data_IF_719985551982
#
_entry.id   IF_719985551982
#
_cell.length_a   1.000
_cell.length_b   1.000
_cell.length_c   1.000
_cell.angle_alpha   90.00
_cell.angle_beta   90.00
_cell.angle_gamma   90.00
#
_symmetry.space_group_name_H-M   'P 1'
#
loop_
_entity.id
_entity.type
_entity.pdbx_description
1 polymer ?
#
# COMPACT_ATOMS: atom_id res chain seq x y z
N UNK A 1 -47.05 -20.85 -42.50
CA UNK A 1 -45.92 -20.67 -41.26
C UNK A 1 -44.69 -20.64 -40.56
N UNK A 2 -43.92 -19.58 -41.08
CA UNK A 2 -42.45 -18.99 -41.08
C UNK A 2 -42.18 -17.88 -40.16
N UNK A 3 -42.55 -17.43 -39.12
CA UNK A 3 -42.45 -15.86 -39.02
C UNK A 3 -42.54 -15.63 -37.43
N UNK A 4 -40.96 -16.54 -36.96
CA UNK A 4 -40.76 -16.51 -35.32
C UNK A 4 -39.27 -16.87 -35.11
N UNK A 5 -38.39 -16.60 -36.08
CA UNK A 5 -36.99 -16.39 -35.68
C UNK A 5 -36.12 -15.34 -35.92
N UNK A 6 -36.79 -13.76 -36.44
CA UNK A 6 -36.31 -12.82 -36.07
C UNK A 6 -36.15 -11.99 -34.62
N UNK A 7 -36.73 -12.24 -33.99
CA UNK A 7 -36.60 -11.73 -32.54
C UNK A 7 -35.32 -11.93 -31.57
N UNK A 8 -34.43 -13.03 -31.88
CA UNK A 8 -33.60 -13.28 -30.88
C UNK A 8 -32.31 -12.72 -31.05
N UNK A 9 -31.93 -12.34 -32.28
CA UNK A 9 -30.58 -12.02 -32.79
C UNK A 9 -30.57 -10.87 -31.84
N UNK A 10 -30.88 -9.52 -31.67
CA UNK A 10 -30.97 -7.92 -31.10
C UNK A 10 -30.60 -8.42 -29.42
N UNK A 11 -31.62 -9.63 -28.90
CA UNK A 11 -31.00 -9.51 -27.53
C UNK A 11 -29.87 -10.11 -27.20
N UNK A 12 -29.64 -11.47 -27.94
CA UNK A 12 -28.14 -12.21 -27.91
C UNK A 12 -27.21 -10.90 -28.08
N UNK A 13 -27.46 -10.10 -28.91
CA UNK A 13 -26.00 -9.39 -29.34
C UNK A 13 -25.66 -8.05 -28.06
N UNK A 14 -27.29 -7.63 -27.47
CA UNK A 14 -27.41 -6.86 -26.65
C UNK A 14 -27.11 -7.47 -25.18
N UNK A 15 -27.07 -8.59 -25.36
CA UNK A 15 -26.42 -9.45 -23.88
C UNK A 15 -24.96 -9.69 -23.81
N UNK A 16 -24.26 -9.42 -25.36
CA UNK A 16 -23.02 -10.10 -25.44
C UNK A 16 -22.37 -8.58 -25.24
N UNK A 17 -23.13 -7.21 -25.66
CA UNK A 17 -22.40 -6.19 -25.46
C UNK A 17 -22.58 -5.39 -23.85
N UNK A 18 -23.27 -6.41 -23.53
CA UNK A 18 -23.70 -5.63 -21.88
C UNK A 18 -22.85 -6.61 -21.05
N UNK A 19 -22.34 -7.51 -21.12
CA UNK A 19 -21.25 -8.85 -20.68
C UNK A 19 -20.04 -8.30 -21.04
N UNK A 20 -19.82 -8.10 -22.12
CA UNK A 20 -18.38 -7.11 -22.71
C UNK A 20 -18.02 -5.61 -21.92
N UNK A 21 -18.99 -4.80 -21.33
CA UNK A 21 -19.26 -3.82 -21.21
C UNK A 21 -19.19 -3.55 -19.38
N UNK A 22 -19.81 -4.79 -18.98
CA UNK A 22 -19.45 -4.92 -17.44
C UNK A 22 -17.42 -5.56 -17.16
N UNK A 23 -17.34 -6.55 -18.24
CA UNK A 23 -15.68 -7.03 -18.19
C UNK A 23 -14.80 -5.79 -18.04
N UNK A 24 -15.23 -4.91 -18.95
CA UNK A 24 -14.02 -3.48 -18.92
C UNK A 24 -14.47 -2.68 -17.63
N UNK A 25 -15.52 -2.53 -17.14
CA UNK A 25 -15.52 -1.75 -16.07
C UNK A 25 -15.04 -2.42 -14.82
N UNK A 26 -15.41 -3.27 -14.22
CA UNK A 26 -14.52 -3.94 -13.62
C UNK A 26 -13.14 -4.17 -13.99
N UNK A 27 -12.57 -3.99 -14.83
CA UNK A 27 -10.92 -3.81 -15.00
C UNK A 27 -10.42 -2.22 -15.14
N UNK A 28 -11.35 -1.82 -15.19
CA UNK A 28 -11.01 -0.16 -15.29
C UNK A 28 -11.13 -0.12 -13.58
N UNK A 29 -12.16 -0.54 -12.75
CA UNK A 29 -12.35 -0.05 -11.83
C UNK A 29 -11.23 -1.54 -10.48
N UNK A 30 -10.58 -2.45 -11.05
CA UNK A 30 -9.48 -3.17 -10.50
C UNK A 30 -7.99 -2.09 -11.02
N UNK A 31 -7.82 -1.85 -12.21
CA UNK A 31 -6.61 -0.44 -12.67
C UNK A 31 -7.09 0.45 -11.40
N UNK A 32 -7.68 1.00 -11.14
CA UNK A 32 -8.06 2.08 -10.70
C UNK A 32 -7.59 2.08 -9.37
N UNK A 33 -8.13 0.94 -8.23
CA UNK A 33 -8.38 0.55 -6.67
C UNK A 33 -6.79 0.46 -6.70
N UNK A 34 -6.35 -0.58 -7.52
CA UNK A 34 -4.96 -1.27 -7.64
C UNK A 34 -3.91 -0.12 -7.43
N UNK A 35 -4.06 1.18 -8.55
CA UNK A 35 -3.19 2.39 -8.57
C UNK A 35 -3.19 3.13 -7.38
N UNK A 36 -5.01 3.61 -6.40
CA UNK A 36 -4.92 4.43 -5.59
C UNK A 36 -4.14 3.61 -4.41
N UNK A 37 -4.23 2.28 -3.84
CA UNK A 37 -3.47 1.67 -3.07
C UNK A 37 -2.10 1.42 -3.31
N UNK A 38 -1.26 1.35 -4.45
CA UNK A 38 -0.16 0.79 -4.50
C UNK A 38 0.38 1.58 -5.35
N UNK A 39 -0.15 2.67 -6.06
CA UNK A 39 0.73 3.55 -7.05
C UNK A 39 0.85 2.66 -8.45
N UNK A 40 1.41 1.50 -8.45
CA UNK A 40 2.32 0.47 -9.49
C UNK A 40 1.07 -0.78 -9.97
N UNK A 41 -0.13 -1.16 -9.25
CA UNK A 41 -0.45 -2.32 -9.35
C UNK A 41 -1.71 -1.70 -10.15
N UNK A 42 -1.93 -0.96 -11.06
CA UNK A 42 -2.51 -1.07 -12.17
C UNK A 42 -1.89 -1.59 -13.40
N UNK A 43 -0.53 -0.43 -13.67
CA UNK A 43 0.02 -1.05 -14.66
C UNK A 43 0.67 -2.13 -14.21
N UNK A 44 1.04 -3.03 -13.73
CA UNK A 44 1.76 -4.53 -13.36
C UNK A 44 0.50 -5.19 -13.83
N UNK A 45 -0.96 -4.83 -13.41
CA UNK A 45 -2.25 -5.51 -13.85
C UNK A 45 -2.22 -5.66 -15.60
N UNK A 46 -1.90 -4.72 -16.19
CA UNK A 46 -1.99 -4.54 -17.09
C UNK A 46 -1.09 -5.13 -18.91
N UNK A 47 -0.01 -4.84 -17.36
CA UNK A 47 1.48 -5.55 -17.91
C UNK A 47 0.78 -7.50 -17.36
N UNK A 48 0.56 -7.86 -16.87
CA UNK A 48 0.48 -8.96 -16.70
C UNK A 48 -0.97 -10.03 -17.62
N UNK A 49 -1.99 -8.55 -18.02
CA UNK A 49 -2.76 -9.11 -18.63
C UNK A 49 -2.31 -9.27 -20.46
N UNK A 50 -1.15 -8.29 -20.56
CA UNK A 50 -0.35 -8.37 -22.23
C UNK A 50 0.17 -9.14 -22.17
N UNK A 51 1.18 -9.78 -21.28
CA UNK A 51 2.08 -10.58 -20.96
C UNK A 51 1.11 -12.33 -21.23
N UNK A 52 0.14 -12.49 -20.48
CA UNK A 52 -0.90 -13.51 -20.51
C UNK A 52 -1.18 -13.82 -21.83
N UNK A 53 -1.36 -12.69 -22.91
CA UNK A 53 -2.19 -12.91 -24.06
C UNK A 53 -0.85 -13.21 -25.25
N UNK A 54 0.53 -13.28 -24.92
CA UNK A 54 1.29 -14.07 -25.70
C UNK A 54 1.15 -15.55 -25.68
N UNK A 55 0.99 -15.56 -24.98
CA UNK A 55 0.31 -17.33 -25.18
C UNK A 55 -0.75 -18.24 -25.99
N UNK A 56 -0.52 -18.91 -26.88
CA UNK A 56 -1.19 -19.32 -27.62
C UNK A 56 -2.67 -19.37 -26.45
N UNK A 57 -3.79 -19.51 -27.08
CA UNK A 57 -4.76 -19.60 -27.08
C UNK A 57 -5.29 -21.07 -26.22
N UNK A 58 -4.67 -21.70 -26.73
CA UNK A 58 -4.95 -23.40 -26.19
C UNK A 58 -4.16 -23.79 -24.83
N UNK A 59 -2.84 -22.69 -24.41
CA UNK A 59 -1.77 -22.39 -23.31
C UNK A 59 -2.45 -21.27 -22.68
N UNK A 60 -3.71 -20.59 -22.66
CA UNK A 60 -3.91 -19.51 -21.92
C UNK A 60 -4.17 -19.96 -20.64
N UNK A 61 -3.68 -19.74 -19.56
CA UNK A 61 -3.40 -19.47 -18.17
C UNK A 61 -4.59 -19.71 -17.80
N UNK A 62 -5.32 -20.59 -17.04
CA UNK A 62 -7.01 -20.87 -15.94
C UNK A 62 -6.72 -19.00 -15.00
N UNK A 63 -8.06 -18.68 -14.94
CA UNK A 63 -8.16 -17.38 -13.98
C UNK A 63 -7.16 -17.20 -13.07
N UNK A 64 -7.33 -18.22 -12.22
CA UNK A 64 -6.46 -18.82 -11.04
C UNK A 64 -4.69 -18.67 -11.00
N UNK A 65 -4.31 -19.10 -12.30
CA UNK A 65 -3.32 -19.07 -12.20
C UNK A 65 -2.72 -17.50 -13.03
N UNK A 66 -3.76 -16.80 -13.84
CA UNK A 66 -3.34 -15.81 -14.34
C UNK A 66 -3.13 -14.51 -13.01
N UNK A 67 -3.92 -15.16 -11.88
CA UNK A 67 -4.00 -14.28 -10.53
C UNK A 67 -2.50 -14.53 -9.70
N UNK A 68 -2.48 -15.91 -9.89
CA UNK A 68 -0.91 -16.21 -9.59
C UNK A 68 0.23 -15.44 -9.80
N UNK A 69 -0.09 -15.28 -11.78
CA UNK A 69 1.07 -14.82 -11.91
C UNK A 69 1.04 -13.43 -12.05
N UNK A 70 -0.03 -12.26 -11.79
CA UNK A 70 -0.29 -11.13 -11.79
C UNK A 70 0.38 -11.18 -9.79
N UNK A 71 0.36 -11.90 -8.87
CA UNK A 71 1.11 -11.70 -7.46
C UNK A 71 2.49 -11.68 -7.99
N UNK A 72 2.91 -13.01 -8.81
CA UNK A 72 4.47 -12.89 -8.85
C UNK A 72 4.98 -11.78 -9.62
N UNK A 73 4.63 -11.14 -10.72
CA UNK A 73 4.97 -9.69 -11.51
C UNK A 73 5.11 -8.63 -10.31
N UNK A 74 3.89 -8.75 -9.31
CA UNK A 74 3.60 -7.55 -8.59
C UNK A 74 4.86 -7.46 -7.61
N UNK A 75 5.60 -8.50 -6.80
CA UNK A 75 6.31 -8.99 -6.52
C UNK A 75 7.62 -8.40 -6.81
N UNK A 76 7.81 -8.89 -7.91
CA UNK A 76 9.17 -8.50 -8.62
C UNK A 76 9.15 -7.11 -8.97
N UNK A 77 7.75 -6.59 -9.85
CA UNK A 77 8.19 -5.23 -9.59
C UNK A 77 8.57 -4.50 -8.86
N UNK A 78 8.05 -4.52 -7.02
CA UNK A 78 7.74 -4.54 -6.32
C UNK A 78 9.63 -4.11 -5.22
N UNK A 79 9.60 -5.19 -5.68
CA UNK A 79 11.22 -5.84 -5.15
C UNK A 79 12.27 -5.63 -6.18
N UNK A 80 12.32 -5.54 -7.06
CA UNK A 80 13.47 -5.49 -8.23
C UNK A 80 13.63 -4.58 -9.06
N UNK A 81 12.17 -4.24 -9.56
CA UNK A 81 12.10 -2.86 -10.68
C UNK A 81 11.79 -1.67 -10.06
N UNK A 82 11.17 -1.61 -8.97
CA UNK A 82 10.51 0.07 -8.53
C UNK A 82 11.62 0.37 -7.70
N UNK A 83 12.55 -0.35 -7.00
CA UNK A 83 13.44 0.42 -6.00
C UNK A 83 14.34 1.10 -6.51
N UNK A 84 15.07 0.88 -7.62
CA UNK A 84 15.77 1.72 -8.61
C UNK A 84 15.36 2.83 -9.21
N UNK A 85 14.40 2.15 -9.96
CA UNK A 85 13.24 3.50 -10.58
C UNK A 85 13.19 4.82 -9.53
N UNK A 86 12.69 4.58 -8.82
CA UNK A 86 12.36 5.37 -7.79
C UNK A 86 13.71 6.10 -7.22
N UNK A 87 15.16 5.29 -6.70
CA UNK A 87 15.89 6.11 -6.33
C UNK A 87 16.48 6.99 -7.75
N UNK A 88 16.15 6.60 -8.95
CA UNK A 88 16.34 7.46 -10.24
C UNK A 88 15.99 8.98 -10.21
N UNK A 89 14.36 9.01 -9.34
CA UNK A 89 13.48 9.52 -9.52
C UNK A 89 13.47 10.58 -8.09
N UNK A 90 14.42 10.19 -7.24
CA UNK A 90 14.61 11.06 -6.14
C UNK A 90 14.13 10.56 -5.17
N UNK A 91 13.50 9.17 -5.26
CA UNK A 91 13.21 8.14 -3.74
C UNK A 91 14.06 7.12 -3.29
N UNK A 92 14.00 6.83 -2.02
CA UNK A 92 14.65 5.87 -1.38
C UNK A 92 13.64 4.89 -0.61
N UNK A 93 14.10 3.79 -0.44
CA UNK A 93 12.80 2.99 -0.27
C UNK A 93 13.49 2.83 1.21
N UNK A 94 12.37 2.86 2.74
CA UNK A 94 12.73 3.26 4.20
C UNK A 94 12.48 1.31 4.24
N UNK A 95 13.75 0.74 5.67
CA UNK A 95 13.73 -0.47 5.58
C UNK A 95 12.42 -0.98 5.79
N UNK A 96 12.01 -1.99 5.86
CA UNK A 96 10.95 -3.27 5.62
C UNK A 96 10.53 -3.40 6.95
N UNK A 97 11.68 -4.02 7.23
CA UNK A 97 12.59 -5.01 8.69
C UNK A 97 13.67 -4.55 9.60
N UNK A 98 14.03 -4.72 10.67
CA UNK A 98 14.85 -4.49 11.64
C UNK A 98 15.84 -5.25 11.15
N UNK A 99 17.17 -4.17 10.67
CA UNK A 99 18.27 -5.55 10.77
C UNK A 99 19.05 -5.38 12.12
N UNK A 100 20.34 -5.87 11.82
CA UNK A 100 21.18 -5.48 13.09
C UNK A 100 21.85 -4.37 13.38
N UNK A 101 22.14 -3.65 12.46
CA UNK A 101 22.87 -2.24 13.10
C UNK A 101 21.56 -1.20 12.45
N UNK A 102 20.68 -1.54 12.31
CA UNK A 102 19.89 -0.59 11.92
C UNK A 102 18.27 -0.55 12.80
N UNK A 103 17.88 0.20 13.80
CA UNK A 103 16.70 -0.33 14.63
C UNK A 103 15.66 0.65 13.70
N UNK A 104 15.10 0.57 12.34
CA UNK A 104 14.28 1.35 12.13
C UNK A 104 13.48 -0.01 11.34
N UNK A 105 11.97 0.02 11.46
CA UNK A 105 11.27 -0.73 10.25
C UNK A 105 9.58 -0.28 10.34
N UNK A 106 8.85 -0.56 9.14
CA UNK A 106 7.85 -0.13 9.02
C UNK A 106 6.68 -1.06 10.10
N UNK A 107 6.10 -0.20 11.00
CA UNK A 107 4.86 -0.90 11.54
C UNK A 107 4.32 -2.43 11.78
N UNK A 108 4.21 -2.30 10.27
CA UNK A 108 3.31 -3.56 9.32
C UNK A 108 4.17 -3.99 7.93
N UNK A 109 4.16 -5.26 7.79
CA UNK A 109 4.59 -5.10 6.10
C UNK A 109 3.74 -5.11 5.31
N UNK A 110 2.13 -4.61 5.54
CA UNK A 110 1.54 -3.94 4.59
C UNK A 110 2.07 -2.81 3.85
N UNK A 111 2.32 -1.36 4.78
CA UNK A 111 3.12 -0.61 4.32
C UNK A 111 4.13 -0.83 3.27
N UNK A 112 4.70 -1.83 3.22
CA UNK A 112 6.05 -2.27 1.99
C UNK A 112 5.24 -3.03 0.56
N UNK A 113 4.34 -3.93 1.50
CA UNK A 113 3.68 -4.43 0.21
C UNK A 113 3.01 -3.52 -0.58
N UNK A 114 2.10 -2.65 -0.08
CA UNK A 114 1.75 -1.53 -0.59
C UNK A 114 2.42 -0.66 -1.30
N UNK A 115 3.59 -0.60 -1.44
CA UNK A 115 4.74 0.67 -1.69
C UNK A 115 4.57 1.25 -0.85
N UNK A 116 4.35 1.86 -0.08
CA UNK A 116 4.37 2.99 0.83
C UNK A 116 5.14 3.26 1.67
N UNK A 117 6.41 3.03 1.41
CA UNK A 117 7.20 3.13 2.66
C UNK A 117 8.57 3.75 1.47
N UNK A 118 8.39 4.82 0.60
CA UNK A 118 9.52 5.67 0.07
C UNK A 118 9.79 6.67 0.53
N UNK A 119 10.95 7.46 0.47
CA UNK A 119 11.16 8.98 1.16
C UNK A 119 12.05 9.83 0.44
N UNK A 120 12.12 11.06 0.51
CA UNK A 120 12.85 11.93 -0.55
C UNK A 120 14.57 11.41 0.72
N UNK A 121 15.72 11.18 -0.12
CA UNK A 121 16.86 11.08 0.72
C UNK A 121 16.84 11.80 1.68
N UNK A 122 17.11 13.33 1.83
CA UNK A 122 16.89 13.85 3.18
C UNK A 122 16.15 13.30 4.41
N UNK A 123 14.87 13.30 3.82
CA UNK A 123 13.73 12.34 4.87
C UNK A 123 14.40 11.03 5.13
N UNK A 124 14.79 10.23 4.56
CA UNK A 124 15.08 8.92 4.44
C UNK A 124 16.60 9.11 5.63
N UNK A 125 17.79 9.87 5.59
CA UNK A 125 18.60 10.43 5.94
C UNK A 125 18.53 10.34 7.69
N UNK A 126 17.36 11.84 6.99
CA UNK A 126 16.56 12.29 8.93
C UNK A 126 16.04 10.96 9.66
N UNK A 127 15.60 9.82 9.31
CA UNK A 127 14.93 9.04 9.81
C UNK A 127 16.02 8.26 10.54
N UNK A 128 16.81 7.55 9.56
CA UNK A 128 18.06 6.89 9.84
C UNK A 128 19.13 7.22 11.25
N UNK A 129 19.12 8.56 10.76
CA UNK A 129 19.89 9.64 12.28
C UNK A 129 19.43 9.60 13.14
N UNK A 130 17.45 9.86 13.05
CA UNK A 130 16.80 9.39 14.70
C UNK A 130 16.77 8.23 15.07
N UNK A 131 16.67 7.03 14.43
CA UNK A 131 17.01 5.88 14.80
C UNK A 131 18.13 5.49 15.25
N UNK A 132 19.29 5.87 14.93
CA UNK A 132 20.54 5.82 15.46
C UNK A 132 20.94 6.74 16.45
N UNK A 133 20.40 7.94 16.68
CA UNK A 133 20.30 8.35 17.89
C UNK A 133 19.49 8.00 19.50
N UNK A 134 17.98 7.22 18.86
CA UNK A 134 17.40 6.22 19.93
C UNK A 134 17.93 5.22 20.29
N UNK A 135 18.54 4.74 19.39
CA UNK A 135 19.65 3.74 20.21
C UNK A 135 20.84 4.10 20.87
N UNK A 136 21.04 5.07 20.88
CA UNK A 136 22.28 5.20 21.27
C UNK A 136 21.98 5.96 22.81
N UNK A 137 21.00 6.56 22.80
CA UNK A 137 20.08 6.92 24.17
C UNK A 137 19.47 6.00 24.80
N UNK A 138 18.16 5.55 24.21
CA UNK A 138 18.01 3.96 24.99
C UNK A 138 18.22 3.10 24.19
N UNK A 139 18.67 2.31 24.70
CA UNK A 139 19.30 0.89 24.06
C UNK A 139 18.22 -0.26 24.05
N UNK A 140 17.86 -0.69 23.14
CA UNK A 140 16.78 -1.70 23.04
C UNK A 140 15.77 -1.02 22.10
N UNK A 141 15.21 0.34 22.27
CA UNK A 141 14.42 0.97 21.44
C UNK A 141 14.61 0.57 19.73
N UNK A 142 13.30 0.27 19.32
CA UNK A 142 13.00 0.48 17.92
C UNK A 142 11.62 1.01 16.97
N UNK A 143 12.10 2.10 16.80
CA UNK A 143 11.10 2.76 16.29
C UNK A 143 10.44 2.55 14.99
N UNK A 144 9.00 2.26 15.18
CA UNK A 144 8.22 1.88 13.63
C UNK A 144 7.87 3.22 12.87
N UNK A 145 7.84 3.40 11.86
CA UNK A 145 7.16 4.20 11.46
C UNK A 145 5.70 3.53 10.39
N UNK A 146 4.63 4.31 10.23
CA UNK A 146 3.33 4.05 9.83
C UNK A 146 3.74 4.69 7.80
N UNK A 147 2.87 5.23 7.30
CA UNK A 147 3.06 5.43 6.11
C UNK A 147 4.42 6.27 6.04
N UNK A 148 4.99 6.65 4.75
CA UNK A 148 5.80 7.85 4.12
C UNK A 148 5.18 7.34 2.59
N UNK A 149 5.70 7.47 1.83
CA UNK A 149 5.22 8.28 0.36
C UNK A 149 5.29 6.98 -0.63
N UNK A 150 4.86 7.04 -1.49
CA UNK A 150 4.86 6.38 -2.54
C UNK A 150 5.76 6.54 -3.69
N UNK A 151 6.41 5.38 -4.51
CA UNK A 151 7.81 5.47 -5.34
C UNK A 151 8.23 6.45 -6.54
N UNK A 152 6.88 6.85 -6.99
CA UNK A 152 7.01 7.64 -7.98
C UNK A 152 5.87 9.21 -7.56
N UNK A 153 6.14 10.26 -8.77
CA UNK A 153 5.72 11.21 -9.00
C UNK A 153 5.50 12.04 -7.14
N UNK A 154 4.91 13.51 -7.21
CA UNK A 154 5.16 14.43 -6.68
C UNK A 154 3.55 14.48 -6.62
N UNK A 155 2.90 14.45 -5.63
CA UNK A 155 1.34 14.70 -5.23
C UNK A 155 -0.11 13.78 -5.86
N UNK A 156 0.54 12.59 -6.04
CA UNK A 156 -0.34 11.63 -6.17
C UNK A 156 -1.30 11.68 -4.43
N UNK A 157 -2.16 11.00 -4.16
CA UNK A 157 -3.29 11.31 -3.44
C UNK A 157 -2.97 9.75 -2.29
N UNK A 158 -2.44 9.57 -1.44
CA UNK A 158 -2.14 8.79 -0.52
C UNK A 158 -3.27 8.89 0.41
N UNK A 159 -4.63 7.48 0.63
CA UNK A 159 -5.41 7.51 1.20
C UNK A 159 -4.72 6.89 2.46
N UNK A 160 -5.10 7.40 3.65
CA UNK A 160 -5.98 8.54 4.33
C UNK A 160 -4.92 9.66 4.61
N UNK A 161 -3.70 9.72 4.29
CA UNK A 161 -2.66 10.45 4.64
C UNK A 161 -2.00 11.40 3.42
N UNK A 162 -3.00 12.26 2.94
CA UNK A 162 -3.19 13.10 1.32
C UNK A 162 -1.89 14.12 1.62
N UNK A 163 -1.67 14.35 2.62
CA UNK A 163 0.04 15.29 2.47
C UNK A 163 1.62 14.51 2.32
N UNK A 164 1.03 13.05 1.97
CA UNK A 164 2.41 12.23 1.75
C UNK A 164 2.58 12.27 0.42
N UNK A 165 2.15 13.13 -0.73
CA UNK A 165 2.75 13.22 -2.36
C UNK A 165 4.09 13.62 -2.14
N UNK A 166 4.32 14.38 -1.68
CA UNK A 166 6.27 14.89 -1.68
C UNK A 166 6.91 13.89 -1.40
N UNK A 167 6.55 13.00 -0.32
CA UNK A 167 7.57 11.82 0.57
C UNK A 167 8.71 13.04 1.02
N UNK A 168 8.20 14.06 1.83
CA UNK A 168 9.28 14.71 3.02
C UNK A 168 8.53 14.31 4.10
N UNK A 169 7.71 13.57 4.15
CA UNK A 169 6.77 13.36 5.80
C UNK A 169 6.91 11.79 6.00
N UNK A 170 7.10 11.46 7.13
CA UNK A 170 6.45 9.94 7.47
C UNK A 170 5.88 9.91 8.78
N UNK A 171 5.17 8.88 8.59
CA UNK A 171 4.39 8.81 10.14
C UNK A 171 4.82 8.04 10.94
N UNK A 172 4.86 8.11 11.95
CA UNK A 172 5.24 7.17 13.22
C UNK A 172 4.67 6.75 14.01
N UNK A 173 4.58 5.13 14.23
CA UNK A 173 3.93 4.90 16.04
C UNK A 173 4.54 5.21 17.08
N UNK A 174 3.66 5.63 18.15
CA UNK A 174 4.17 5.44 19.36
C UNK A 174 4.72 4.48 19.88
N UNK A 175 5.49 4.58 21.05
CA UNK A 175 5.97 3.79 21.65
C UNK A 175 5.62 3.36 22.82
N UNK A 176 5.14 1.97 22.62
CA UNK A 176 4.11 1.19 23.87
C UNK A 176 4.63 0.74 24.68
N UNK A 177 4.40 0.90 26.22
CA UNK A 177 4.56 0.57 27.04
C UNK A 177 3.66 -1.02 27.09
N UNK A 178 3.89 -2.37 27.83
CA UNK A 178 3.59 -3.14 28.65
C UNK A 178 3.37 -3.24 30.15
N UNK A 179 1.56 -3.67 30.60
CA UNK A 179 1.68 -3.59 31.65
C UNK A 179 2.77 -3.30 33.28
N UNK A 180 3.97 -3.77 32.94
CA UNK A 180 5.05 -3.37 34.01
C UNK A 180 6.14 -2.12 33.20
N UNK A 181 5.32 -1.37 32.39
CA UNK A 181 6.49 -0.24 31.79
C UNK A 181 7.47 -0.64 30.61
N UNK A 182 7.61 -1.91 30.56
CA UNK A 182 8.60 -2.20 29.64
C UNK A 182 8.07 -2.09 28.37
N UNK A 183 9.29 -1.40 27.64
CA UNK A 183 8.59 -1.46 26.01
C UNK A 183 8.54 -2.95 25.17
N UNK A 184 7.62 -2.35 24.27
CA UNK A 184 7.11 -3.55 23.31
C UNK A 184 7.22 -3.07 21.92
N UNK A 185 8.43 -3.64 21.33
CA UNK A 185 8.72 -3.01 20.26
C UNK A 185 7.41 -3.56 19.01
N UNK A 186 7.04 -2.45 18.21
CA UNK A 186 5.92 -2.87 17.43
C UNK A 186 4.76 -3.43 17.85
N UNK A 187 4.41 -3.34 19.24
CA UNK A 187 3.02 -3.10 20.03
C UNK A 187 2.17 -1.62 18.87
N UNK A 188 0.92 -2.12 18.60
CA UNK A 188 0.11 -0.62 18.40
C UNK A 188 -1.15 -1.19 19.04
N UNK A 189 -2.18 -0.46 19.00
CA UNK A 189 -3.82 -0.66 19.47
C UNK A 189 -4.07 -0.78 18.00
N UNK A 190 -3.31 -0.42 17.08
CA UNK A 190 -3.98 -1.21 15.78
C UNK A 190 -3.53 -1.55 14.67
N UNK A 191 -3.91 -2.36 14.02
CA UNK A 191 -3.30 -3.94 13.50
C UNK A 191 -2.65 -3.32 12.18
N UNK A 192 -3.28 -1.81 11.69
CA UNK A 192 -3.18 -1.72 10.54
C UNK A 192 -2.10 -0.12 10.49
N UNK A 193 -2.30 -0.26 11.87
CA UNK A 193 -1.92 1.50 11.75
C UNK A 193 -2.76 2.46 11.72
N UNK A 194 -3.54 2.76 11.64
CA UNK A 194 -4.81 3.55 11.72
C UNK A 194 -5.85 3.46 12.69
N UNK A 195 -6.61 4.34 12.96
CA UNK A 195 -8.38 4.95 13.63
C UNK A 195 -7.88 4.35 15.27
N UNK A 196 -6.47 4.13 15.87
CA UNK A 196 -6.39 3.83 17.04
C UNK A 196 -5.14 4.94 17.84
N UNK A 197 -6.17 5.78 18.46
CA UNK A 197 -5.41 6.86 19.05
C UNK A 197 -4.99 7.02 20.43
N UNK A 198 -3.82 7.15 20.47
CA UNK A 198 -3.45 7.64 22.37
C UNK A 198 -4.46 8.72 22.94
N UNK A 199 -5.28 8.00 23.78
CA UNK A 199 -5.84 9.50 24.35
C UNK A 199 -5.33 10.16 25.47
N UNK A 200 -5.34 11.56 25.88
CA UNK A 200 -5.24 12.52 26.61
C UNK A 200 -4.98 11.73 28.19
N UNK A 201 -4.18 11.87 29.15
CA UNK A 201 -4.42 11.73 30.01
C UNK A 201 -5.31 11.89 31.19
N UNK A 202 -6.03 11.08 32.15
CA UNK A 202 -7.60 11.81 32.74
C UNK A 202 -7.26 13.21 33.38
N UNK A 203 -6.01 13.79 33.50
CA UNK A 203 -5.82 15.06 34.31
C UNK A 203 -5.66 16.33 33.39
N UNK A 204 -5.62 15.45 31.83
CA UNK A 204 -5.40 16.79 30.61
C UNK A 204 -6.83 17.47 30.13
N UNK A 205 -6.95 18.33 29.65
CA UNK A 205 -8.57 18.39 28.84
C UNK A 205 -8.43 18.21 27.39
N UNK A 206 -8.87 17.07 26.89
CA UNK A 206 -9.13 16.76 25.71
C UNK A 206 -9.60 18.08 24.85
N UNK A 207 -8.61 18.09 23.81
CA UNK A 207 -8.98 19.31 22.85
C UNK A 207 -10.07 19.19 21.84
N UNK A 208 -9.85 17.74 21.63
CA UNK A 208 -10.97 17.12 20.42
C UNK A 208 -11.79 15.83 20.99
N UNK A 209 -12.43 16.36 22.29
CA UNK A 209 -13.21 14.65 22.82
C UNK A 209 -13.52 13.64 21.76
N UNK A 210 -13.11 12.37 21.95
CA UNK A 210 -13.64 11.41 20.90
C UNK A 210 -14.20 10.08 22.15
N UNK A 211 -15.58 9.81 21.69
CA UNK A 211 -15.97 8.70 22.44
C UNK A 211 -16.04 7.25 22.24
N UNK A 212 -14.86 7.53 22.00
CA UNK A 212 -14.26 5.98 20.75
C UNK A 212 -12.96 5.81 20.97
N UNK A 213 -12.35 4.70 20.75
CA UNK A 213 -11.28 4.47 20.60
C UNK A 213 -10.91 4.36 19.00
N UNK A 214 -11.73 3.93 18.37
CA UNK A 214 -12.12 4.04 16.93
C UNK A 214 -12.50 4.94 16.59
N UNK A 215 -11.99 6.18 15.88
CA UNK A 215 -12.52 6.97 15.16
C UNK A 215 -11.97 6.96 13.34
N UNK A 216 -13.28 7.30 12.80
CA UNK A 216 -12.97 7.51 10.99
C UNK A 216 -12.72 9.38 10.79
N UNK A 217 -12.07 10.09 11.51
CA UNK A 217 -11.78 11.07 11.30
C UNK A 217 -10.72 11.45 10.61
#
# INVERSE_FOLDING_TARGET
MQSSERSGLPEQELHQRSIALMRWALLIVAVVLLTIVTQIGGVVLLLTLALVRFFPERMRPRRLITAGFFVVCYLVASTVVVPPLASATGRVALPCFDATNQKLAALTPLTCALNRHYATPETAEAMLAMAADLQANFPGISPRYLDAAFPFETGMLMLPHLSHGDGRKVDFAFFYTGRNSDYQPGLSPSPIGYWAFERPADDTSDTCPQDTLLTLR
#
